data_IF_170679636060
#
_entry.id   IF_170679636060
#
_cell.length_a   1.000
_cell.length_b   1.000
_cell.length_c   1.000
_cell.angle_alpha   90.00
_cell.angle_beta   90.00
_cell.angle_gamma   90.00
#
_symmetry.space_group_name_H-M   'P 1'
#
loop_
_entity.id
_entity.type
_entity.pdbx_description
1 polymer ?
#
# COMPACT_ATOMS: atom_id res chain seq x y z
N UNK A 1 12.17 -39.64 -48.04
CA UNK A 1 11.89 -39.88 -46.68
C UNK A 1 11.36 -41.00 -46.25
N UNK A 2 12.17 -41.64 -45.52
CA UNK A 2 11.64 -43.30 -45.16
C UNK A 2 10.20 -42.93 -44.43
N UNK A 3 9.24 -43.61 -44.76
CA UNK A 3 8.06 -43.46 -44.02
C UNK A 3 7.88 -43.76 -42.11
N UNK A 4 8.53 -44.39 -41.85
CA UNK A 4 9.31 -44.37 -40.39
C UNK A 4 9.59 -43.03 -39.84
N UNK A 5 10.43 -42.41 -40.35
CA UNK A 5 11.24 -41.31 -39.80
C UNK A 5 10.38 -40.06 -39.56
N UNK A 6 9.18 -40.37 -40.80
CA UNK A 6 7.85 -39.27 -40.69
C UNK A 6 7.25 -39.01 -39.78
N UNK A 7 6.64 -40.39 -39.48
CA UNK A 7 5.81 -40.86 -38.39
C UNK A 7 6.40 -40.67 -36.91
N UNK A 8 8.25 -40.52 -36.39
CA UNK A 8 8.16 -40.18 -35.56
C UNK A 8 8.55 -38.73 -35.18
N UNK A 9 8.81 -37.83 -36.90
CA UNK A 9 8.79 -36.64 -36.23
C UNK A 9 7.72 -35.70 -36.23
N UNK A 10 6.34 -36.39 -36.52
CA UNK A 10 4.89 -36.35 -36.52
C UNK A 10 4.86 -36.08 -34.77
N UNK A 11 5.16 -37.13 -34.12
CA UNK A 11 4.47 -37.22 -33.03
C UNK A 11 5.59 -36.65 -32.22
N UNK A 12 6.65 -36.26 -32.69
CA UNK A 12 7.28 -35.38 -32.01
C UNK A 12 7.22 -34.09 -31.48
N UNK A 13 6.77 -33.57 -33.18
CA UNK A 13 5.98 -32.06 -33.34
C UNK A 13 4.64 -31.48 -32.42
N UNK A 14 4.26 -32.70 -32.43
CA UNK A 14 2.57 -33.44 -31.74
C UNK A 14 2.82 -32.94 -30.15
N UNK A 15 3.54 -33.77 -29.51
CA UNK A 15 4.52 -33.26 -28.11
C UNK A 15 4.57 -32.17 -27.93
N UNK A 16 5.63 -31.44 -28.59
CA UNK A 16 6.21 -29.90 -28.48
C UNK A 16 4.86 -29.25 -28.40
N UNK A 17 3.95 -29.20 -29.52
CA UNK A 17 2.57 -28.32 -29.70
C UNK A 17 1.55 -28.40 -28.17
N UNK A 18 1.74 -29.31 -27.28
CA UNK A 18 1.41 -29.40 -26.57
C UNK A 18 2.12 -28.89 -25.31
N UNK A 19 3.30 -28.87 -24.95
CA UNK A 19 3.85 -28.21 -24.01
C UNK A 19 4.27 -27.18 -24.65
N UNK A 20 3.19 -25.75 -23.52
CA UNK A 20 3.11 -24.60 -23.00
C UNK A 20 2.49 -23.36 -23.01
N UNK A 21 0.94 -23.79 -22.94
CA UNK A 21 0.46 -22.68 -21.87
C UNK A 21 0.98 -22.25 -20.57
N UNK A 22 2.14 -23.17 -19.93
CA UNK A 22 2.70 -22.74 -18.85
C UNK A 22 3.55 -21.29 -18.97
N UNK A 23 3.41 -20.38 -19.56
CA UNK A 23 4.56 -19.62 -19.75
C UNK A 23 3.73 -18.07 -19.21
N UNK A 24 2.65 -18.01 -19.44
CA UNK A 24 2.04 -17.03 -18.65
C UNK A 24 0.93 -17.32 -17.52
N UNK A 25 1.27 -17.06 -16.52
CA UNK A 25 0.59 -16.88 -15.34
C UNK A 25 0.29 -15.75 -14.96
N UNK A 26 0.16 -14.80 -15.62
CA UNK A 26 0.01 -12.97 -15.85
C UNK A 26 -1.23 -13.49 -14.77
N UNK A 27 -1.65 -12.67 -13.12
CA UNK A 27 -2.00 -12.20 -12.30
C UNK A 27 -3.11 -11.43 -13.57
N UNK A 28 -4.91 -11.89 -13.82
CA UNK A 28 -5.75 -11.50 -14.52
C UNK A 28 -6.97 -10.75 -13.79
N UNK A 29 -6.48 -11.36 -12.58
CA UNK A 29 -7.77 -10.68 -11.32
C UNK A 29 -6.65 -9.80 -10.01
N UNK A 30 -7.19 -8.85 -10.09
CA UNK A 30 -6.51 -7.70 -9.04
C UNK A 30 -7.26 -7.80 -7.60
N UNK A 31 -7.43 -8.40 -6.98
CA UNK A 31 -8.57 -8.20 -5.63
C UNK A 31 -8.34 -7.19 -4.73
N UNK A 32 -9.14 -6.19 -4.75
CA UNK A 32 -9.37 -5.22 -3.97
C UNK A 32 -10.26 -5.25 -2.89
N UNK A 33 -9.71 -5.07 -1.81
CA UNK A 33 -10.07 -5.22 -0.26
C UNK A 33 -9.67 -6.52 -0.01
N UNK A 34 -10.94 -7.20 1.03
CA UNK A 34 -10.68 -8.95 1.46
C UNK A 34 -10.41 -9.86 0.85
N UNK A 35 -9.34 -10.44 0.28
CA UNK A 35 -9.50 -11.42 -0.34
C UNK A 35 -9.77 -12.77 0.48
N UNK A 36 -9.46 -12.67 1.33
CA UNK A 36 -9.48 -14.26 2.77
C UNK A 36 -10.26 -13.48 3.70
N UNK A 37 -11.31 -14.24 3.94
CA UNK A 37 -12.00 -13.44 5.45
C UNK A 37 -12.65 -15.01 6.18
N UNK A 38 -11.89 -15.34 7.48
CA UNK A 38 -12.28 -16.35 8.45
C UNK A 38 -12.75 -16.05 9.83
N UNK A 39 -14.43 -15.82 9.45
CA UNK A 39 -14.87 -15.14 10.76
C UNK A 39 -14.16 -15.72 12.00
N UNK A 40 -14.58 -17.64 12.07
CA UNK A 40 -14.16 -18.17 13.13
C UNK A 40 -12.82 -18.07 13.39
N UNK A 41 -12.25 -17.69 12.98
CA UNK A 41 -10.11 -17.63 13.12
C UNK A 41 -9.80 -15.79 13.10
N UNK A 42 -10.61 -14.87 12.93
CA UNK A 42 -10.29 -13.34 12.96
C UNK A 42 -11.35 -12.50 14.06
N UNK A 43 -10.87 -11.25 14.32
CA UNK A 43 -11.76 -10.09 15.05
C UNK A 43 -12.34 -9.36 13.78
N UNK A 44 -13.48 -8.91 13.88
CA UNK A 44 -14.41 -8.42 13.49
C UNK A 44 -14.00 -6.92 13.47
N UNK A 45 -13.37 -6.10 12.56
CA UNK A 45 -13.11 -4.99 12.77
C UNK A 45 -13.11 -4.29 11.13
N UNK A 46 -12.81 -2.98 11.36
CA UNK A 46 -11.91 -2.56 9.88
C UNK A 46 -10.89 -1.73 9.54
N UNK A 47 -10.69 -1.83 8.32
CA UNK A 47 -8.65 -1.12 7.95
C UNK A 47 -8.72 -0.38 7.05
N UNK A 48 -7.80 0.17 7.90
CA UNK A 48 -7.90 1.75 6.99
C UNK A 48 -6.40 1.81 6.29
N UNK A 49 -6.56 1.78 5.07
CA UNK A 49 -5.69 1.67 4.27
C UNK A 49 -4.70 2.80 3.15
N UNK A 50 -4.03 2.68 2.53
CA UNK A 50 -3.42 4.04 1.76
C UNK A 50 -3.57 3.12 0.58
N UNK A 51 -4.99 4.28 0.07
CA UNK A 51 -5.42 3.44 -1.73
C UNK A 51 -4.68 3.80 -2.64
N UNK A 52 -3.78 2.98 -3.53
CA UNK A 52 -3.10 2.82 -4.87
C UNK A 52 -4.10 3.96 -5.66
N UNK A 53 -3.60 4.41 -6.67
CA UNK A 53 -4.24 5.25 -7.81
C UNK A 53 -4.90 6.59 -7.06
N UNK A 54 -4.54 6.99 -6.14
CA UNK A 54 -5.16 8.60 -5.24
C UNK A 54 -5.74 8.22 -4.78
N UNK A 55 -6.87 7.49 -4.82
CA UNK A 55 -7.71 7.35 -3.66
C UNK A 55 -7.85 7.51 -1.93
N UNK A 56 -6.76 8.00 -1.26
CA UNK A 56 -6.37 8.62 -0.26
C UNK A 56 -6.54 7.37 0.63
N UNK A 57 -6.65 7.77 1.59
CA UNK A 57 -7.63 6.92 3.02
C UNK A 57 -8.78 6.16 2.86
N UNK A 58 -8.43 4.90 2.61
CA UNK A 58 -9.94 3.97 2.80
C UNK A 58 -9.97 3.28 3.32
N UNK A 59 -10.84 3.53 4.22
CA UNK A 59 -12.04 2.48 5.30
C UNK A 59 -12.28 0.94 4.51
N UNK A 60 -12.07 -0.43 4.76
CA UNK A 60 -12.95 -1.40 4.18
C UNK A 60 -13.33 -1.87 5.93
N UNK A 61 -14.58 -3.11 5.64
CA UNK A 61 -15.15 -3.93 6.70
C UNK A 61 -14.18 -4.94 6.01
N UNK A 62 -14.36 -6.52 7.13
CA UNK A 62 -13.75 -7.39 6.98
C UNK A 62 -14.33 -8.09 5.21
N UNK A 63 -15.63 -8.01 5.36
CA UNK A 63 -15.90 -8.42 3.73
C UNK A 63 -15.35 -7.68 2.84
N UNK A 64 -14.31 -6.81 2.36
CA UNK A 64 -13.82 -5.96 1.40
C UNK A 64 -14.66 -5.02 1.16
N UNK A 65 -16.10 -4.54 1.80
CA UNK A 65 -17.00 -3.28 1.58
C UNK A 65 -15.73 -2.02 1.85
N UNK A 66 -15.89 -1.18 0.52
CA UNK A 66 -15.60 0.17 1.33
C UNK A 66 -16.43 0.91 2.18
N UNK A 67 -16.33 1.01 3.50
CA UNK A 67 -17.02 1.45 4.52
C UNK A 67 -16.90 3.53 3.90
N UNK A 68 -15.84 4.27 3.81
CA UNK A 68 -15.84 5.34 3.39
C UNK A 68 -14.28 5.51 2.83
N UNK A 69 -14.30 6.75 2.02
CA UNK A 69 -12.92 7.38 1.89
C UNK A 69 -12.78 8.85 2.30
N UNK A 70 -11.39 9.62 2.11
CA UNK A 70 -10.52 10.48 2.70
C UNK A 70 -10.24 10.58 1.41
N UNK A 71 -10.43 10.71 -0.12
CA UNK A 71 -9.82 11.80 -1.15
C UNK A 71 -8.56 12.79 -0.90
N UNK A 72 -8.61 13.46 -0.05
CA UNK A 72 -8.18 14.87 0.54
C UNK A 72 -6.47 14.22 1.82
N UNK A 73 -6.46 12.95 2.17
CA UNK A 73 -5.44 12.28 2.95
C UNK A 73 -4.94 11.13 1.99
N UNK A 74 -3.81 12.51 0.75
CA UNK A 74 -3.27 11.15 0.03
C UNK A 74 -1.59 11.71 0.16
N UNK A 75 -1.76 11.62 0.94
CA UNK A 75 0.37 11.74 1.39
C UNK A 75 0.48 10.70 1.76
N UNK A 76 1.97 10.73 2.15
CA UNK A 76 2.52 9.35 2.32
C UNK A 76 1.74 8.59 4.03
N UNK A 77 1.26 7.89 4.02
CA UNK A 77 1.43 7.13 5.10
C UNK A 77 2.29 7.14 6.52
N UNK A 78 1.69 7.30 8.14
CA UNK A 78 0.52 6.17 8.26
C UNK A 78 -0.41 6.97 8.36
N UNK A 79 -1.93 6.90 8.18
CA UNK A 79 -3.09 7.15 8.32
C UNK A 79 -3.59 6.34 9.26
N UNK A 80 -4.63 7.08 10.63
CA UNK A 80 -4.80 6.99 11.79
C UNK A 80 -6.05 7.50 12.11
N UNK A 81 -7.14 6.41 12.53
CA UNK A 81 -8.61 6.18 12.80
C UNK A 81 -8.53 7.11 14.57
N UNK A 82 -8.82 7.90 15.16
CA UNK A 82 -9.31 7.86 16.34
C UNK A 82 -10.87 7.47 17.03
N UNK A 83 -11.01 6.75 17.94
CA UNK A 83 -11.98 6.14 18.98
C UNK A 83 -13.51 6.92 18.27
N UNK A 84 -13.50 8.20 18.31
CA UNK A 84 -14.77 8.71 17.56
C UNK A 84 -15.21 9.13 16.74
N UNK A 85 -14.04 8.27 15.13
CA UNK A 85 -14.16 8.10 13.84
C UNK A 85 -13.93 8.93 13.42
N UNK A 86 -12.92 10.17 14.06
CA UNK A 86 -12.10 10.90 13.43
C UNK A 86 -11.06 10.33 12.63
N UNK A 87 -10.36 10.44 11.61
CA UNK A 87 -9.27 10.65 10.76
C UNK A 87 -8.23 11.41 10.28
N UNK A 88 -6.95 10.75 10.62
CA UNK A 88 -5.56 11.38 10.59
C UNK A 88 -4.58 11.31 9.49
N UNK A 89 -4.25 12.06 8.42
CA UNK A 89 -2.98 11.80 7.89
C UNK A 89 -2.42 12.96 6.78
N UNK A 90 -1.41 12.24 5.99
CA UNK A 90 -0.77 13.03 5.76
C UNK A 90 -1.72 14.19 4.10
N UNK A 91 -1.86 15.43 3.88
CA UNK A 91 -2.27 16.16 2.59
C UNK A 91 -1.90 15.29 1.16
N UNK A 92 -0.49 15.51 1.05
CA UNK A 92 -0.10 15.61 -0.39
C UNK A 92 1.37 14.95 -0.11
N UNK A 93 1.80 14.40 -1.01
CA UNK A 93 3.13 13.80 -1.39
C UNK A 93 4.18 14.54 -1.39
N UNK A 94 5.57 14.83 -0.39
CA UNK A 94 6.19 16.19 -0.89
C UNK A 94 7.21 15.58 -1.44
N UNK A 95 7.47 15.44 -2.70
CA UNK A 95 8.60 15.01 -3.76
C UNK A 95 10.12 16.42 -3.50
N UNK A 96 11.21 15.67 -3.01
CA UNK A 96 11.37 13.63 -3.23
C UNK A 96 11.70 13.44 -1.65
N UNK A 97 11.33 13.91 -0.79
CA UNK A 97 10.83 13.77 0.57
C UNK A 97 9.56 12.37 1.17
N UNK A 98 9.77 11.81 1.86
CA UNK A 98 9.06 10.71 2.47
C UNK A 98 7.70 11.84 3.12
N UNK A 99 7.53 12.71 3.14
CA UNK A 99 7.15 13.42 4.13
C UNK A 99 5.54 14.38 3.49
N UNK A 100 4.80 14.40 4.22
CA UNK A 100 3.64 14.88 3.57
C UNK A 100 3.42 16.66 4.04
N UNK A 101 3.28 16.95 3.26
CA UNK A 101 2.31 18.78 3.12
C UNK A 101 2.26 18.80 4.57
N UNK A 102 0.73 18.68 4.43
CA UNK A 102 0.30 18.63 6.03
C UNK A 102 -0.12 17.66 6.62
N UNK A 103 0.05 17.61 7.92
CA UNK A 103 -0.88 16.33 8.70
C UNK A 103 -2.21 16.88 8.98
N UNK A 104 -3.28 16.54 8.63
CA UNK A 104 -4.25 16.96 8.40
C UNK A 104 -5.34 15.46 9.45
N UNK A 105 -6.12 16.15 9.87
CA UNK A 105 -7.37 15.99 10.68
C UNK A 105 -8.88 15.96 10.12
N UNK A 106 -9.51 15.08 9.80
CA UNK A 106 -10.81 15.07 9.40
C UNK A 106 -11.65 14.55 10.36
N UNK A 107 -13.07 14.54 10.70
CA UNK A 107 -14.11 14.31 11.56
C UNK A 107 -15.18 13.50 9.97
N UNK A 108 -15.49 12.44 11.02
CA UNK A 108 -16.49 11.37 10.14
C UNK A 108 -17.52 11.44 9.16
N UNK A 109 -17.73 13.29 9.10
CA UNK A 109 -18.66 13.81 7.24
C UNK A 109 -17.36 14.25 6.48
N UNK A 110 -16.12 14.04 6.97
CA UNK A 110 -15.33 14.82 5.96
C UNK A 110 -15.23 16.42 6.01
N UNK A 111 -15.33 17.00 6.80
CA UNK A 111 -14.98 18.04 6.96
C UNK A 111 -13.30 18.25 7.86
N UNK A 112 -12.15 18.89 7.69
CA UNK A 112 -11.47 19.17 8.71
C UNK A 112 -11.08 19.81 9.57
N UNK A 113 -11.14 19.71 10.71
CA UNK A 113 -11.07 19.89 12.26
C UNK A 113 -9.93 20.41 12.55
N UNK A 114 -9.19 20.01 12.11
CA UNK A 114 -7.29 20.30 12.92
C UNK A 114 -6.03 20.42 11.43
N UNK A 115 -5.43 21.26 11.60
CA UNK A 115 -4.11 20.82 10.31
C UNK A 115 -3.07 21.48 10.96
N UNK A 116 -1.58 20.71 10.68
CA UNK A 116 -0.22 21.00 11.01
C UNK A 116 -0.01 21.31 9.38
N UNK A 117 0.80 22.82 8.96
CA UNK A 117 1.36 23.20 7.98
C UNK A 117 2.79 23.84 8.18
N UNK A 118 3.34 23.58 9.17
CA UNK A 118 4.55 24.26 9.26
C UNK A 118 5.53 23.58 9.20
N UNK A 119 5.98 23.15 7.95
CA UNK A 119 6.64 22.47 7.47
C UNK A 119 8.42 23.25 7.81
N UNK A 120 8.14 24.62 7.62
CA UNK A 120 9.67 25.69 7.60
C UNK A 120 9.92 25.72 9.25
N UNK A 121 9.15 24.70 10.39
CA UNK A 121 9.52 24.60 11.50
C UNK A 121 10.53 23.34 11.46
N UNK A 122 10.41 22.21 10.95
CA UNK A 122 11.57 21.71 10.68
C UNK A 122 12.84 21.79 9.97
N UNK A 123 13.72 21.71 9.96
CA UNK A 123 15.34 21.88 9.51
C UNK A 123 15.18 21.12 8.64
N UNK A 124 15.47 20.99 7.10
CA UNK A 124 15.69 19.76 5.88
C UNK A 124 17.01 19.43 6.35
N UNK A 125 16.93 18.19 6.99
CA UNK A 125 18.19 17.34 7.11
C UNK A 125 19.24 17.45 5.90
N UNK A 126 20.23 18.78 6.32
CA UNK A 126 21.51 18.68 5.07
C UNK A 126 22.32 17.52 5.12
N UNK A 127 23.36 17.82 3.89
CA UNK A 127 23.60 16.61 3.52
C UNK A 127 24.94 16.31 4.67
N UNK A 128 25.32 17.46 5.43
CA UNK A 128 26.38 17.52 6.12
C UNK A 128 25.96 16.51 7.42
N UNK A 129 24.86 16.60 7.24
CA UNK A 129 24.36 16.11 8.84
C UNK A 129 24.10 14.35 9.12
N UNK A 130 24.56 13.85 7.92
CA UNK A 130 24.34 12.35 7.38
C UNK A 130 25.65 12.01 8.04
N UNK A 131 27.02 12.64 8.13
CA UNK A 131 28.63 12.39 8.56
C UNK A 131 28.49 12.42 10.12
N UNK A 132 27.42 13.47 11.18
CA UNK A 132 27.53 13.11 12.93
C UNK A 132 26.99 11.68 12.73
N UNK A 133 27.79 11.30 13.03
CA UNK A 133 27.30 9.69 13.50
C UNK A 133 26.98 10.04 15.29
N UNK A 134 25.76 10.82 15.18
CA UNK A 134 24.91 11.16 16.76
C UNK A 134 25.08 9.82 17.83
N UNK A 135 25.88 9.44 18.52
CA UNK A 135 25.63 8.68 19.38
C UNK A 135 25.04 8.15 20.49
N UNK A 136 24.48 9.41 20.77
CA UNK A 136 23.28 9.99 21.50
C UNK A 136 21.66 9.29 20.82
N UNK A 137 22.04 9.22 19.39
CA UNK A 137 20.36 8.65 19.29
C UNK A 137 19.95 7.17 19.05
N UNK A 138 21.45 6.52 19.68
CA UNK A 138 21.41 5.48 20.33
C UNK A 138 20.28 4.93 21.18
N UNK A 139 20.73 5.98 22.34
CA UNK A 139 19.89 5.86 23.30
C UNK A 139 18.46 6.14 23.32
N UNK A 140 18.05 7.06 22.63
CA UNK A 140 16.56 6.61 22.65
C UNK A 140 15.96 5.76 21.92
N UNK A 141 16.48 5.34 21.08
CA UNK A 141 15.69 3.40 20.95
C UNK A 141 16.10 2.45 21.44
N UNK A 142 17.11 2.69 22.75
CA UNK A 142 17.45 1.35 23.36
C UNK A 142 16.49 1.57 24.66
N UNK A 143 15.36 2.20 25.01
CA UNK A 143 14.58 2.50 26.16
C UNK A 143 13.38 1.79 25.93
N UNK A 144 12.60 0.48 24.65
CA UNK A 144 12.02 0.36 24.68
C UNK A 144 11.99 -1.25 24.69
#
# INVERSE_FOLDING_TARGET
MPRRQLKIFVVAAAMIGFASPLINAVVSVYPTGTTIYQPDKTWIGFTLLDAADGDGAVLIDMNGNIVRRWPELAGMGPFRMFPDGYVMGGSEYRAPYQESIALIEYNWEGEEVWRFDRLDMLAAPTSDDEAEQDDDASAVWAAR
#
